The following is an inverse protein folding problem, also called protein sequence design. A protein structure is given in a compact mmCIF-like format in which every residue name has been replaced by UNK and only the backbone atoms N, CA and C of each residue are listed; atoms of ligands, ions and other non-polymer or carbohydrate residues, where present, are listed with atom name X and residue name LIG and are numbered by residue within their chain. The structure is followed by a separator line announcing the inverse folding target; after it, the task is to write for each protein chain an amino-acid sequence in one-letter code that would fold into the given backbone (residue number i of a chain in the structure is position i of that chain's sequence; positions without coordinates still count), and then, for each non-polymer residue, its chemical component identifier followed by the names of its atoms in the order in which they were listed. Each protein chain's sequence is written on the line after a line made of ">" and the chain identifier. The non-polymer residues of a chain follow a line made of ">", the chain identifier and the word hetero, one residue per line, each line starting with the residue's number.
data_IF_320988857371
#
_entry.id   IF_320988857371
#
_cell.length_a   1.000
_cell.length_b   1.000
_cell.length_c   1.000
_cell.angle_alpha   90.00
_cell.angle_beta   90.00
_cell.angle_gamma   90.00
#
_symmetry.space_group_name_H-M   'P 1'
#
loop_
_entity.id
_entity.type
_entity.pdbx_description
1 polymer ?
#
# COMPACT_ATOMS: atom_id res chain seq x y z
N UNK A 1 -21.53 4.13 -0.82
CA UNK A 1 -20.57 4.92 -0.70
C UNK A 1 -20.86 5.22 0.87
N UNK A 2 -19.60 5.09 1.40
CA UNK A 2 -19.04 5.15 3.08
C UNK A 2 -19.59 6.17 3.91
N UNK A 3 -20.61 6.82 4.10
CA UNK A 3 -20.48 8.68 5.04
C UNK A 3 -20.02 8.31 5.74
N UNK A 4 -19.62 7.40 6.91
CA UNK A 4 -18.58 7.20 8.25
C UNK A 4 -17.47 6.88 8.24
N UNK A 5 -17.08 7.10 7.21
CA UNK A 5 -15.30 6.77 6.47
C UNK A 5 -15.02 7.82 6.69
N UNK A 6 -13.61 8.27 7.39
CA UNK A 6 -13.14 9.22 7.12
C UNK A 6 -11.66 9.34 6.83
N UNK A 7 -11.28 9.85 5.51
CA UNK A 7 -10.20 9.75 4.81
C UNK A 7 -8.88 10.55 5.00
N UNK A 8 -7.83 10.32 5.70
CA UNK A 8 -6.88 11.29 5.84
C UNK A 8 -5.22 10.29 4.49
N UNK A 9 -4.66 11.76 3.71
CA UNK A 9 -4.25 12.10 3.18
C UNK A 9 -2.63 12.06 3.97
N UNK A 10 -1.83 11.39 3.66
CA UNK A 10 -0.54 11.54 4.13
C UNK A 10 0.80 11.64 3.40
N UNK A 11 0.99 12.70 3.01
CA UNK A 11 2.38 13.09 1.70
C UNK A 11 3.99 13.51 2.74
N UNK A 12 4.90 12.76 2.66
CA UNK A 12 4.99 11.82 1.75
C UNK A 12 5.20 10.42 2.96
N UNK A 13 5.36 9.41 1.75
CA UNK A 13 5.42 8.05 2.21
C UNK A 13 6.44 7.40 1.86
N UNK A 14 7.43 6.98 2.85
CA UNK A 14 8.66 6.45 2.13
C UNK A 14 8.75 5.18 1.69
N UNK A 15 9.53 4.57 0.27
CA UNK A 15 9.59 3.47 -0.15
C UNK A 15 10.69 2.92 -0.01
N UNK A 16 11.19 1.61 -0.13
CA UNK A 16 12.96 1.22 -0.02
C UNK A 16 12.66 0.83 -1.94
N UNK A 17 13.80 1.22 -2.72
CA UNK A 17 13.28 0.80 -3.83
C UNK A 17 14.73 0.23 -4.17
N UNK A 18 14.36 -0.75 -4.88
CA UNK A 18 16.19 -1.47 -5.04
C UNK A 18 16.96 -1.19 -6.08
N UNK A 19 17.91 -1.04 -6.32
CA UNK A 19 18.92 -0.58 -7.22
C UNK A 19 19.41 -2.14 -8.00
N UNK A 20 19.46 -1.77 -9.45
CA UNK A 20 19.85 -2.45 -10.62
C UNK A 20 21.22 -2.69 -10.61
N UNK A 21 21.69 -1.45 -10.70
CA UNK A 21 23.38 -1.28 -11.12
C UNK A 21 23.45 -0.66 -9.79
N UNK A 22 24.54 -1.22 -8.53
CA UNK A 22 25.28 -0.62 -8.23
C UNK A 22 26.37 0.06 -8.36
N UNK A 23 26.09 1.66 -7.67
CA UNK A 23 27.03 2.31 -7.63
C UNK A 23 28.35 2.04 -6.82
N UNK A 24 29.63 2.13 -7.58
CA UNK A 24 30.93 1.85 -7.09
C UNK A 24 31.92 3.31 -7.01
N UNK A 25 32.64 3.15 -5.97
CA UNK A 25 34.44 3.52 -6.01
C UNK A 25 35.36 3.27 -6.67
N UNK A 26 35.63 2.31 -7.36
CA UNK A 26 36.76 1.99 -8.28
C UNK A 26 36.99 2.17 -9.51
N UNK A 27 37.86 1.91 -9.87
CA UNK A 27 38.07 2.56 -11.32
C UNK A 27 37.80 1.95 -12.87
N UNK A 28 36.82 0.90 -12.24
CA UNK A 28 36.11 0.43 -13.24
C UNK A 28 34.78 0.91 -13.44
N UNK A 29 34.04 1.55 -12.45
CA UNK A 29 32.75 2.25 -12.18
C UNK A 29 32.23 2.85 -11.22
N UNK A 30 33.53 4.25 -11.58
CA UNK A 30 33.40 5.12 -11.18
C UNK A 30 32.67 6.23 -11.33
N UNK A 31 31.35 6.31 -9.78
CA UNK A 31 30.05 7.14 -10.19
C UNK A 31 30.33 8.53 -9.53
N UNK A 32 30.26 9.69 -10.01
CA UNK A 32 30.02 10.70 -9.37
C UNK A 32 29.18 11.08 -8.92
N UNK A 33 29.67 12.02 -7.30
CA UNK A 33 28.82 12.24 -5.97
C UNK A 33 28.34 13.39 -6.61
N UNK A 34 28.33 14.12 -7.95
CA UNK A 34 27.08 14.89 -8.06
C UNK A 34 25.48 14.63 -8.87
N UNK A 35 25.69 13.29 -9.04
CA UNK A 35 24.72 12.26 -9.36
C UNK A 35 23.47 11.67 -8.24
N UNK A 36 24.47 12.12 -7.44
CA UNK A 36 23.74 11.59 -5.78
C UNK A 36 23.28 10.17 -6.01
N UNK A 37 24.08 9.53 -6.12
CA UNK A 37 24.33 7.93 -6.37
C UNK A 37 24.55 7.05 -5.35
N UNK A 38 22.99 6.47 -5.12
CA UNK A 38 22.67 5.62 -3.74
C UNK A 38 24.32 4.51 -3.57
N UNK A 39 24.50 4.61 -2.62
CA UNK A 39 25.11 3.12 -2.31
C UNK A 39 24.48 2.09 -1.41
N UNK A 40 24.74 1.25 -1.76
CA UNK A 40 24.25 -0.71 -1.37
C UNK A 40 23.23 -1.03 -2.49
N UNK A 41 22.28 -1.99 -1.34
CA UNK A 41 21.32 -2.46 -2.69
C UNK A 41 19.71 -1.88 -2.62
N UNK A 42 19.35 -0.88 -1.92
CA UNK A 42 17.98 -0.12 -2.02
C UNK A 42 18.30 1.80 -1.82
N UNK A 43 17.68 2.14 -2.60
CA UNK A 43 17.44 3.31 -2.47
C UNK A 43 16.29 3.36 -1.70
N UNK A 44 16.15 4.90 -0.75
CA UNK A 44 14.77 5.35 -0.64
C UNK A 44 14.18 6.58 -1.55
N UNK A 45 12.65 6.20 -1.74
CA UNK A 45 11.73 7.29 -2.16
C UNK A 45 10.70 7.35 -1.83
N UNK A 46 10.60 8.86 -1.70
CA UNK A 46 9.62 9.49 -0.92
C UNK A 46 8.33 10.41 -1.83
N UNK A 47 8.35 10.71 -3.36
CA UNK A 47 7.81 11.64 -3.55
C UNK A 47 6.88 10.78 -4.70
N UNK A 48 6.79 9.63 -5.33
CA UNK A 48 6.41 8.56 -5.93
C UNK A 48 4.65 8.02 -5.29
N UNK A 49 4.71 8.17 -4.32
CA UNK A 49 3.76 7.23 -3.07
C UNK A 49 2.98 7.93 -2.34
N UNK A 50 1.75 7.76 -2.56
CA UNK A 50 1.19 8.62 -0.93
C UNK A 50 0.40 8.11 -0.58
N UNK A 51 0.12 8.02 0.88
CA UNK A 51 0.04 7.19 1.96
C UNK A 51 -2.07 8.11 2.07
N UNK A 52 -2.93 6.37 1.73
CA UNK A 52 -4.55 6.99 2.21
C UNK A 52 -4.93 6.24 3.34
N UNK A 53 -4.91 6.89 4.93
CA UNK A 53 -5.46 6.23 5.90
C UNK A 53 -7.06 6.21 5.91
N UNK A 54 -7.87 5.52 5.96
CA UNK A 54 -9.13 5.19 6.26
C UNK A 54 -9.19 5.10 7.71
N UNK A 55 -10.51 6.26 8.28
CA UNK A 55 -11.01 5.64 9.74
C UNK A 55 -12.10 5.30 9.61
N UNK A 56 -12.25 4.40 10.23
CA UNK A 56 -14.07 3.64 10.57
C UNK A 56 -14.65 3.53 11.42
N UNK A 57 -15.68 3.87 12.09
CA UNK A 57 -16.62 3.71 13.19
C UNK A 57 -17.63 2.62 13.35
N UNK A 58 -17.80 2.24 11.89
CA UNK A 58 -19.21 1.35 11.33
C UNK A 58 -18.86 -0.03 10.82
N UNK A 59 -19.04 -0.92 12.11
CA UNK A 59 -18.77 -2.30 11.61
C UNK A 59 -18.94 -2.84 10.35
N UNK A 60 -20.41 -1.96 9.57
CA UNK A 60 -20.83 -2.63 8.06
C UNK A 60 -19.93 -2.27 6.89
N UNK A 61 -19.28 -0.96 7.88
CA UNK A 61 -18.81 -0.22 6.89
C UNK A 61 -16.66 -0.38 6.80
N UNK A 62 -16.28 -1.26 8.26
CA UNK A 62 -15.25 -1.78 8.26
C UNK A 62 -15.09 -2.95 7.12
N UNK A 63 -16.15 -3.65 7.58
CA UNK A 63 -16.61 -4.98 6.51
C UNK A 63 -16.57 -4.83 5.18
N UNK A 64 -16.84 -3.98 4.58
CA UNK A 64 -17.12 -3.47 3.17
C UNK A 64 -15.73 -2.82 2.70
N UNK A 65 -14.66 -2.98 3.64
CA UNK A 65 -13.51 -1.84 3.56
C UNK A 65 -12.21 -3.07 3.35
N UNK A 66 -12.73 -4.60 4.28
CA UNK A 66 -11.90 -5.70 4.25
C UNK A 66 -11.64 -6.00 2.45
N UNK A 67 -10.15 -6.60 2.44
CA UNK A 67 -10.00 -7.24 1.34
C UNK A 67 -11.04 -8.06 0.53
N UNK A 68 -11.95 -7.18 -0.59
CA UNK A 68 -13.46 -8.57 -1.30
C UNK A 68 -14.09 -7.93 -0.85
N UNK A 69 -14.54 -7.19 -0.15
CA UNK A 69 -15.46 -5.73 0.28
C UNK A 69 -15.87 -5.28 -1.09
N UNK A 70 -16.85 -4.61 -1.63
CA UNK A 70 -17.07 -3.53 -2.67
C UNK A 70 -16.56 -2.37 -2.19
N UNK A 71 -16.69 -1.51 -1.42
CA UNK A 71 -16.59 -0.27 -1.18
C UNK A 71 -14.65 -0.12 -1.31
N UNK A 72 -13.85 -1.37 -0.47
CA UNK A 72 -12.27 -1.53 -1.06
C UNK A 72 -12.50 -1.36 -2.86
N UNK A 73 -13.60 -2.65 -3.29
CA UNK A 73 -12.97 -2.60 -4.83
C UNK A 73 -13.16 -1.53 -5.84
N UNK A 74 -14.57 -0.48 -5.41
CA UNK A 74 -15.13 0.41 -5.65
C UNK A 74 -14.36 1.99 -5.68
N UNK A 75 -13.56 1.79 -4.36
CA UNK A 75 -12.37 3.06 -4.34
C UNK A 75 -10.93 2.42 -5.25
N UNK A 76 -11.02 1.31 -5.40
CA UNK A 76 -9.49 1.15 -6.21
C UNK A 76 -9.50 1.00 -7.85
N UNK A 77 -10.78 1.32 -8.13
CA UNK A 77 -11.60 1.82 -9.34
C UNK A 77 -11.61 2.99 -9.51
N UNK A 78 -12.02 3.63 -8.61
CA UNK A 78 -12.14 5.48 -9.07
C UNK A 78 -10.68 5.82 -8.47
N UNK A 79 -9.48 5.05 -7.71
CA UNK A 79 -8.17 5.70 -7.65
C UNK A 79 -7.78 5.49 -8.90
N UNK A 80 -7.69 4.20 -9.59
CA UNK A 80 -7.60 4.00 -11.05
C UNK A 80 -8.25 4.97 -12.19
N UNK A 81 -9.12 5.49 -12.35
CA UNK A 81 -9.45 6.52 -12.75
C UNK A 81 -8.77 8.16 -12.40
N UNK A 82 -9.02 8.53 -11.44
CA UNK A 82 -8.32 9.85 -10.86
C UNK A 82 -7.28 9.76 -10.25
N UNK A 83 -6.46 8.74 -10.26
CA UNK A 83 -4.54 8.94 -10.21
C UNK A 83 -3.93 8.35 -11.64
N UNK A 84 -4.60 7.11 -12.19
CA UNK A 84 -4.21 6.42 -12.61
C UNK A 84 -2.71 6.16 -13.52
N UNK A 85 -1.88 6.28 -14.28
CA UNK A 85 -0.03 6.28 -13.80
C UNK A 85 0.47 7.48 -13.33
N UNK A 86 -0.20 8.52 -12.72
CA UNK A 86 0.64 9.87 -11.69
C UNK A 86 1.36 9.02 -10.58
N UNK A 87 0.67 8.76 -9.99
CA UNK A 87 1.05 8.33 -8.46
C UNK A 87 0.89 7.14 -8.13
N UNK A 88 1.51 6.26 -7.51
CA UNK A 88 1.24 4.98 -6.70
C UNK A 88 0.60 5.34 -5.10
N UNK A 89 -0.36 4.61 -4.76
CA UNK A 89 -1.19 4.87 -2.93
C UNK A 89 -1.15 3.71 -2.78
N UNK A 90 -0.85 3.79 -1.34
CA UNK A 90 -1.01 2.60 -0.77
C UNK A 90 -2.07 3.21 0.49
N UNK A 91 -3.14 1.87 0.74
CA UNK A 91 -4.18 2.02 1.22
C UNK A 91 -4.18 1.10 3.20
N UNK A 92 -4.43 1.97 3.73
CA UNK A 92 -4.40 1.80 5.30
C UNK A 92 -6.15 1.63 5.38
N UNK A 93 -6.21 0.98 6.67
CA UNK A 93 -7.60 0.98 7.58
C UNK A 93 -7.23 1.24 8.69
N UNK A 94 -7.80 2.17 9.41
CA UNK A 94 -7.57 2.48 11.19
C UNK A 94 -9.02 1.90 11.64
N UNK A 95 -9.40 1.08 12.43
CA UNK A 95 -10.46 0.20 13.09
C UNK A 95 -10.32 -0.06 14.33
N UNK A 96 -11.54 0.44 15.62
CA UNK A 96 -10.73 0.06 16.52
C UNK A 96 -11.66 -1.45 16.94
N UNK A 97 -10.45 -2.18 17.89
CA UNK A 97 -10.28 -3.72 17.52
C UNK A 97 -11.95 -4.35 17.98
N UNK A 98 -12.61 -3.71 18.52
CA UNK A 98 -14.35 -4.10 18.49
C UNK A 98 -14.98 -4.38 17.56
N UNK A 99 -14.71 -3.94 16.55
CA UNK A 99 -15.73 -3.85 15.24
C UNK A 99 -14.60 -4.63 14.17
N UNK A 100 -13.97 -5.47 14.54
CA UNK A 100 -13.39 -6.57 13.88
C UNK A 100 -13.60 -7.94 13.86
N UNK A 101 -14.09 -8.42 12.73
CA UNK A 101 -14.83 -9.93 12.74
C UNK A 101 -13.73 -10.85 13.37
N UNK A 102 -14.60 -11.93 14.49
CA UNK A 102 -13.66 -12.67 14.56
C UNK A 102 -12.63 -13.76 13.89
N UNK A 103 -11.73 -13.92 14.10
CA UNK A 103 -11.00 -14.59 12.99
C UNK A 103 -11.25 -16.21 12.82
N UNK A 104 -12.07 -16.62 12.86
CA UNK A 104 -12.08 -18.28 12.31
C UNK A 104 -12.22 -18.71 10.94
N UNK A 105 -11.26 -19.61 11.39
CA UNK A 105 -10.58 -20.55 10.08
C UNK A 105 -11.86 -21.36 9.52
N UNK A 106 -12.12 -21.19 8.19
CA UNK A 106 -13.13 -21.21 7.71
C UNK A 106 -13.53 -21.32 6.62
N UNK A 107 -14.36 -22.00 5.37
CA UNK A 107 -13.95 -21.53 3.84
C UNK A 107 -15.42 -20.55 3.27
N UNK A 108 -15.70 -19.85 4.43
CA UNK A 108 -16.72 -19.09 4.12
C UNK A 108 -16.05 -17.39 4.41
N UNK A 109 -14.88 -17.53 4.77
CA UNK A 109 -14.09 -15.91 5.01
C UNK A 109 -13.11 -16.41 5.39
N UNK A 110 -12.49 -15.66 3.63
CA UNK A 110 -10.17 -15.70 3.94
C UNK A 110 -9.99 -14.75 4.65
N UNK A 111 -9.33 -15.33 5.72
CA UNK A 111 -8.89 -14.31 6.64
C UNK A 111 -7.31 -14.16 5.84
N UNK A 112 -7.08 -13.32 5.91
CA UNK A 112 -5.51 -12.66 5.56
C UNK A 112 -4.74 -12.65 6.47
N UNK A 113 -3.83 -13.71 7.02
CA UNK A 113 -2.40 -13.44 7.56
C UNK A 113 -1.52 -12.80 7.43
N UNK A 114 -1.66 -11.59 8.23
CA UNK A 114 -1.01 -10.46 8.64
C UNK A 114 -1.27 -9.34 7.94
N UNK A 115 -2.95 -9.05 8.09
CA UNK A 115 -3.53 -8.15 7.65
C UNK A 115 -5.01 -8.41 8.79
N UNK A 116 -5.32 -9.34 8.81
CA UNK A 116 -7.08 -9.43 9.72
C UNK A 116 -6.76 -10.06 10.82
N UNK A 117 -6.14 -11.10 10.97
CA UNK A 117 -5.83 -12.36 11.38
C UNK A 117 -5.23 -11.81 13.36
N UNK A 118 -6.14 -10.64 13.97
CA UNK A 118 -5.96 -10.71 15.69
C UNK A 118 -5.93 -12.26 16.12
N UNK A 119 -5.31 -13.01 16.82
CA UNK A 119 -5.19 -14.12 17.11
C UNK A 119 -5.22 -13.45 19.02
N UNK A 120 -5.74 -14.04 19.60
CA UNK A 120 -5.88 -14.05 21.37
C UNK A 120 -6.70 -13.03 21.73
N UNK A 121 -7.53 -12.72 21.40
CA UNK A 121 -9.13 -11.75 21.63
C UNK A 121 -9.80 -13.13 22.41
N UNK A 122 -10.02 -13.70 23.60
CA UNK A 122 -11.01 -14.21 24.46
C UNK A 122 -12.25 -13.74 24.10
N UNK A 123 -12.85 -14.59 23.51
CA UNK A 123 -14.39 -14.70 23.16
C UNK A 123 -14.94 -14.08 24.43
N UNK A 124 -15.59 -12.60 24.07
CA UNK A 124 -16.45 -11.81 24.77
C UNK A 124 -15.82 -10.92 26.14
N UNK A 125 -14.80 -10.65 26.34
CA UNK A 125 -14.22 -9.67 27.15
C UNK A 125 -13.12 -8.94 26.50
N UNK A 126 -13.32 -8.01 25.90
CA UNK A 126 -12.17 -7.15 25.68
C UNK A 126 -12.66 -6.32 26.80
N UNK A 127 -11.80 -5.85 27.78
CA UNK A 127 -11.57 -5.02 28.18
C UNK A 127 -12.02 -3.54 28.01
N UNK A 128 -12.89 -2.67 28.54
CA UNK A 128 -12.97 -0.90 27.61
C UNK A 128 -12.05 -0.38 27.25
N UNK A 129 -10.54 -1.02 27.67
CA UNK A 129 -9.25 -0.28 27.51
C UNK A 129 -9.20 -1.42 26.00
N UNK A 130 -9.43 -2.45 25.79
CA UNK A 130 -8.98 -2.63 24.60
C UNK A 130 -9.77 -2.59 23.58
N UNK A 131 -11.04 -2.56 23.70
CA UNK A 131 -12.47 -2.49 22.73
C UNK A 131 -11.82 -0.55 22.10
N UNK A 132 -11.20 0.31 22.87
CA UNK A 132 -10.72 1.66 22.39
C UNK A 132 -9.52 1.73 21.64
N UNK A 133 -8.53 0.14 21.43
CA UNK A 133 -7.49 0.22 20.78
C UNK A 133 -7.81 0.26 19.54
N UNK A 134 -7.03 0.85 18.45
CA UNK A 134 -7.29 0.93 17.05
C UNK A 134 -6.16 0.32 16.28
N UNK A 135 -6.55 -0.88 15.09
CA UNK A 135 -6.10 -1.35 14.70
C UNK A 135 -5.58 -1.07 13.34
N UNK A 136 -4.45 -0.82 12.98
CA UNK A 136 -4.52 -0.50 11.78
C UNK A 136 -4.10 -1.89 10.67
N UNK A 137 -5.46 -1.43 9.65
CA UNK A 137 -4.78 -2.89 8.73
C UNK A 137 -4.23 -2.58 7.54
N UNK A 138 -3.75 -3.06 7.22
CA UNK A 138 -3.22 -2.82 5.45
C UNK A 138 -4.34 -3.33 4.17
N UNK A 139 -4.90 -2.01 3.80
CA UNK A 139 -5.42 -2.44 2.65
C UNK A 139 -5.21 -2.94 1.33
N UNK A 140 -3.88 -2.66 1.41
CA UNK A 140 -3.40 -3.04 -0.26
C UNK A 140 -2.07 -1.78 -0.79
N UNK A 141 -1.90 -1.72 -2.08
CA UNK A 141 -1.23 -0.88 -2.73
C UNK A 141 -2.07 -0.53 -4.21
N UNK A 142 -2.23 0.31 -4.40
CA UNK A 142 -2.74 0.60 -6.10
C UNK A 142 -1.45 1.27 -6.88
N UNK A 143 -0.68 0.51 -7.48
CA UNK A 143 -0.14 0.77 -8.25
C UNK A 143 -0.14 0.65 -9.95
N UNK A 144 -0.20 2.04 -10.76
CA UNK A 144 -0.81 2.30 -11.78
C UNK A 144 -0.21 1.66 -13.09
N UNK A 145 1.27 1.29 -12.73
CA UNK A 145 2.03 0.70 -13.53
C UNK A 145 2.84 -0.39 -13.07
N UNK A 146 2.64 -1.58 -13.48
CA UNK A 146 3.91 -2.54 -13.51
C UNK A 146 4.77 -2.93 -14.25
N UNK A 147 6.28 -1.79 -13.79
CA UNK A 147 7.10 -2.23 -14.65
C UNK A 147 7.82 -3.49 -14.36
N UNK A 148 7.17 -3.75 -15.74
CA UNK A 148 7.95 -5.07 -15.78
C UNK A 148 9.13 -4.82 -17.34
N UNK A 149 10.61 -5.26 -16.57
CA UNK A 149 11.51 -5.08 -18.03
C UNK A 149 11.32 -5.80 -19.11
N UNK A 150 11.13 -5.47 -19.93
CA UNK A 150 10.82 -5.68 -21.44
C UNK A 150 11.92 -5.64 -22.35
N UNK A 151 12.43 -6.47 -23.07
CA UNK A 151 13.50 -6.22 -24.04
C UNK A 151 13.33 -5.12 -24.88
N UNK A 152 14.31 -4.45 -25.41
CA UNK A 152 14.36 -3.09 -26.00
C UNK A 152 13.73 -3.38 -27.03
N UNK A 153 13.52 -2.82 -28.04
CA UNK A 153 12.36 -2.83 -29.30
C UNK A 153 13.71 -2.18 -29.90
N UNK A 154 13.37 -2.84 -31.49
CA UNK A 154 14.47 -2.29 -32.02
C UNK A 154 14.76 -0.64 -32.57
N UNK A 155 15.38 0.29 -32.74
CA UNK A 155 15.14 1.77 -32.91
C UNK A 155 15.02 2.13 -34.08
N UNK A 156 14.24 2.95 -34.36
CA UNK A 156 13.89 3.21 -35.68
C UNK A 156 14.62 3.82 -36.97
N UNK A 157 15.91 3.98 -36.13
CA UNK A 157 17.26 5.01 -37.29
C UNK A 157 16.75 5.76 -38.24
N UNK A 158 15.37 6.65 -37.75
CA UNK A 158 15.50 7.60 -38.69
C UNK A 158 16.36 8.71 -38.03
N UNK A 159 16.72 9.43 -39.54
CA UNK A 159 17.74 10.43 -39.74
C UNK A 159 16.65 11.62 -39.87
N UNK A 160 16.87 12.46 -39.10
CA UNK A 160 16.03 14.03 -39.14
C UNK A 160 16.75 14.75 -40.23
N UNK A 161 17.16 14.95 -41.16
CA UNK A 161 17.91 16.04 -41.99
C UNK A 161 17.25 17.47 -42.10
#
# INVERSE_FOLDING_TARGET
>A
MAPHTRAIITEPDPVKVAIENRSGLGSGNRVQLSQRATLGKTGKEACSRVLVTLVTEDPQEAEGWLPGGQIHTDLLVLMRVYLGYRSDARLKLTVPVSLLPEPRLGNRRRIQLGRTGLLGLKAGKLNTRQATETLTVNLGCYEGLQCTPLLPAEDGHYRFE
#
